data_IF_614306557791
#
_entry.id   IF_614306557791
#
_cell.length_a   1.000
_cell.length_b   1.000
_cell.length_c   1.000
_cell.angle_alpha   90.00
_cell.angle_beta   90.00
_cell.angle_gamma   90.00
#
_symmetry.space_group_name_H-M   'P 1'
#
loop_
_entity.id
_entity.type
_entity.pdbx_description
1 polymer ?
#
# COMPACT_ATOMS: atom_id res chain seq x y z
N UNK A 1 24.43 -15.48 -5.82
CA UNK A 1 24.47 -15.37 -4.26
C UNK A 1 23.33 -15.99 -3.61
N UNK A 2 23.73 -17.04 -2.36
CA UNK A 2 22.88 -18.23 -2.01
C UNK A 2 21.77 -17.71 -0.96
N UNK A 3 20.60 -17.89 -1.13
CA UNK A 3 19.69 -17.53 -0.56
C UNK A 3 19.58 -17.66 0.59
N UNK A 4 20.51 -18.28 1.43
CA UNK A 4 20.87 -18.57 3.43
C UNK A 4 21.83 -17.02 3.11
N UNK A 5 22.49 -16.27 2.71
CA UNK A 5 23.10 -15.41 2.49
C UNK A 5 21.76 -13.79 2.96
N UNK A 6 21.21 -14.11 2.61
CA UNK A 6 19.76 -13.13 2.57
C UNK A 6 19.07 -13.52 4.15
N UNK A 7 18.55 -14.40 4.16
CA UNK A 7 18.32 -14.87 5.66
C UNK A 7 19.22 -14.00 7.10
N UNK A 8 20.31 -14.11 6.84
CA UNK A 8 21.14 -13.97 7.95
C UNK A 8 21.88 -12.96 8.30
N UNK A 9 22.05 -12.01 7.05
CA UNK A 9 22.26 -10.55 7.20
C UNK A 9 20.56 -9.78 7.52
N UNK A 10 19.22 -10.33 7.26
CA UNK A 10 18.52 -9.81 7.79
C UNK A 10 18.50 -9.93 9.46
N UNK A 11 18.63 -11.02 9.95
CA UNK A 11 18.92 -11.19 11.15
C UNK A 11 19.84 -9.96 12.15
N UNK A 12 20.66 -10.00 11.38
CA UNK A 12 21.83 -9.16 11.81
C UNK A 12 21.24 -7.76 11.98
N UNK A 13 20.67 -7.39 10.76
CA UNK A 13 19.80 -5.86 10.37
C UNK A 13 18.69 -5.49 11.98
N UNK A 14 17.89 -7.00 12.43
CA UNK A 14 16.96 -7.21 13.74
C UNK A 14 17.44 -6.71 14.40
N UNK A 15 18.90 -7.05 14.79
CA UNK A 15 19.60 -7.13 16.02
C UNK A 15 20.14 -5.03 16.55
N UNK A 16 20.14 -5.02 15.35
CA UNK A 16 20.55 -3.43 15.45
C UNK A 16 19.42 -2.74 16.21
N UNK A 17 18.56 -3.09 15.35
CA UNK A 17 17.03 -2.14 16.01
C UNK A 17 16.58 -2.59 17.31
N UNK A 18 17.08 -3.57 17.77
CA UNK A 18 16.53 -4.10 19.02
C UNK A 18 17.42 -3.64 19.76
N UNK A 19 18.74 -3.21 20.27
CA UNK A 19 19.98 -2.89 20.71
C UNK A 19 19.21 -0.85 20.97
N UNK A 20 18.81 -0.66 20.17
CA UNK A 20 18.29 0.90 20.17
C UNK A 20 16.75 0.86 20.68
N UNK A 21 15.93 -0.11 20.46
CA UNK A 21 14.67 -0.27 21.54
C UNK A 21 15.14 -0.32 22.73
N UNK A 22 15.90 -1.39 23.29
CA UNK A 22 16.18 -1.58 24.77
C UNK A 22 16.56 -0.36 25.78
N UNK A 23 17.17 0.76 24.57
CA UNK A 23 17.77 2.29 24.95
C UNK A 23 16.69 2.63 25.71
N UNK A 24 15.43 2.35 24.98
CA UNK A 24 14.58 3.54 24.77
C UNK A 24 13.48 2.85 26.10
N UNK A 25 13.51 1.67 26.44
CA UNK A 25 12.24 1.03 27.96
C UNK A 25 13.11 0.96 28.67
N UNK A 26 14.16 1.34 29.21
CA UNK A 26 14.82 1.26 30.21
C UNK A 26 14.15 1.85 31.48
N UNK A 27 13.17 2.90 31.22
CA UNK A 27 12.33 4.05 32.49
C UNK A 27 11.49 3.24 33.20
N UNK A 28 10.75 2.01 33.21
CA UNK A 28 9.51 1.18 33.38
C UNK A 28 9.82 0.12 33.60
N UNK A 29 10.57 -0.15 35.33
CA UNK A 29 10.17 -1.36 35.34
C UNK A 29 9.35 -1.55 36.76
N UNK A 30 8.31 -1.86 37.04
CA UNK A 30 7.48 -2.76 38.34
C UNK A 30 6.85 -3.60 38.12
N UNK A 31 7.68 -4.63 38.88
CA UNK A 31 6.84 -5.99 39.49
C UNK A 31 6.14 -6.54 39.04
N UNK A 32 6.19 -7.69 38.57
CA UNK A 32 5.77 -8.87 39.26
C UNK A 32 6.25 -10.46 38.39
N UNK A 33 6.99 -11.37 39.24
CA UNK A 33 7.32 -12.52 38.82
C UNK A 33 6.32 -13.45 39.07
N UNK A 34 5.97 -14.32 37.66
CA UNK A 34 6.02 -15.71 37.75
C UNK A 34 4.79 -16.27 37.98
N UNK A 35 4.08 -16.48 37.35
CA UNK A 35 2.68 -17.84 37.19
C UNK A 35 3.27 -18.72 36.02
N UNK A 36 3.37 -19.93 36.42
CA UNK A 36 3.65 -20.71 35.29
C UNK A 36 2.09 -21.32 34.29
N UNK A 37 1.78 -21.55 33.01
CA UNK A 37 1.75 -22.42 32.59
C UNK A 37 0.57 -22.34 31.47
N UNK A 38 0.32 -22.59 30.12
CA UNK A 38 -0.01 -23.11 28.74
C UNK A 38 0.27 -21.88 28.11
N UNK A 39 1.10 -22.23 27.27
CA UNK A 39 1.73 -21.54 26.26
C UNK A 39 0.21 -21.66 25.60
N UNK A 40 -1.17 -21.05 25.61
CA UNK A 40 -2.28 -20.80 24.44
C UNK A 40 -1.36 -20.71 23.45
N UNK A 41 -0.99 -21.19 22.72
CA UNK A 41 -0.87 -21.00 21.09
C UNK A 41 -2.96 -21.08 20.49
N UNK A 42 -3.02 -19.89 20.19
CA UNK A 42 -4.02 -19.65 19.88
C UNK A 42 -4.31 -19.85 18.35
N UNK A 43 -4.38 -21.08 18.44
CA UNK A 43 -4.63 -22.09 16.20
C UNK A 43 -5.43 -21.06 15.69
N UNK A 44 -6.43 -20.30 16.13
CA UNK A 44 -7.64 -19.94 16.01
C UNK A 44 -7.34 -18.28 14.96
N UNK A 45 -6.58 -17.83 15.43
CA UNK A 45 -6.26 -16.36 15.25
C UNK A 45 -5.69 -16.38 13.55
N UNK A 46 -6.79 -16.01 12.78
CA UNK A 46 -6.54 -15.92 10.93
C UNK A 46 -6.83 -16.85 10.09
N UNK A 47 -7.79 -17.74 10.42
CA UNK A 47 -8.55 -19.08 9.70
C UNK A 47 -9.56 -18.51 8.84
N UNK A 48 -10.51 -17.65 10.09
CA UNK A 48 -11.72 -16.78 9.66
C UNK A 48 -11.93 -15.77 9.20
N UNK A 49 -12.28 -15.04 8.25
CA UNK A 49 -12.94 -13.50 8.10
C UNK A 49 -14.12 -13.56 7.46
N UNK A 50 -14.64 -12.31 8.16
CA UNK A 50 -16.30 -12.04 7.98
C UNK A 50 -16.02 -11.04 6.44
N UNK A 51 -17.13 -11.06 6.01
CA UNK A 51 -16.78 -10.60 4.76
C UNK A 51 -17.79 -9.08 5.01
N UNK A 52 -17.04 -7.97 4.55
CA UNK A 52 -17.75 -6.82 4.51
C UNK A 52 -18.68 -5.64 4.09
N UNK A 53 -19.93 -6.69 3.45
CA UNK A 53 -20.66 -6.63 2.23
C UNK A 53 -21.87 -7.28 2.79
N UNK A 54 -21.75 -8.99 2.62
CA UNK A 54 -22.66 -10.14 3.22
C UNK A 54 -22.53 -11.01 4.98
N UNK A 55 -21.36 -10.17 5.63
CA UNK A 55 -21.41 -10.34 6.77
C UNK A 55 -21.04 -11.81 6.81
N UNK A 56 -21.11 -13.18 5.61
CA UNK A 56 -20.48 -14.33 5.89
C UNK A 56 -18.90 -14.62 6.34
N UNK A 57 -18.85 -15.67 6.75
CA UNK A 57 -17.67 -16.33 7.73
C UNK A 57 -17.20 -17.11 6.78
N UNK A 58 -16.04 -16.60 6.16
CA UNK A 58 -15.08 -17.08 5.33
C UNK A 58 -13.77 -17.39 5.58
N UNK A 59 -13.41 -18.70 4.85
CA UNK A 59 -12.33 -19.46 5.16
C UNK A 59 -11.07 -18.98 5.00
N UNK A 60 -9.68 -18.29 5.21
CA UNK A 60 -8.98 -16.98 4.72
C UNK A 60 -8.31 -18.20 3.47
N UNK A 61 -7.95 -19.49 3.28
CA UNK A 61 -7.42 -20.46 2.48
C UNK A 61 -7.96 -20.70 1.56
N UNK A 62 -9.37 -20.58 1.44
CA UNK A 62 -10.02 -20.80 -0.01
C UNK A 62 -10.54 -19.33 -0.39
N UNK A 63 -10.56 -17.72 0.71
CA UNK A 63 -10.59 -16.64 0.39
C UNK A 63 -9.17 -16.45 -0.37
N UNK A 64 -7.89 -16.96 -0.61
CA UNK A 64 -6.55 -16.38 -0.57
C UNK A 64 -6.96 -17.23 -2.13
N UNK A 65 -7.28 -18.71 -2.27
CA UNK A 65 -7.40 -19.02 -3.69
C UNK A 65 -8.14 -18.41 -4.79
N UNK A 66 -9.13 -17.88 -4.11
CA UNK A 66 -10.53 -17.31 -4.95
C UNK A 66 -9.83 -15.23 -4.53
N UNK A 67 -8.84 -15.25 -4.66
CA UNK A 67 -8.20 -13.44 -5.01
C UNK A 67 -9.09 -12.77 -4.37
N UNK A 68 -9.12 -13.10 -3.32
CA UNK A 68 -9.91 -12.03 -2.13
C UNK A 68 -11.42 -12.00 -2.07
N UNK A 69 -11.70 -12.63 -3.31
CA UNK A 69 -13.48 -12.45 -3.73
C UNK A 69 -14.24 -13.07 -3.15
N UNK A 70 -15.40 -13.11 -2.57
CA UNK A 70 -16.44 -13.55 -1.42
C UNK A 70 -16.94 -14.49 -2.51
N UNK A 71 -16.81 -15.95 -2.49
CA UNK A 71 -17.75 -16.62 -3.07
C UNK A 71 -19.16 -16.56 -3.12
N UNK A 72 -19.53 -15.96 -2.21
CA UNK A 72 -21.13 -15.97 -1.59
C UNK A 72 -21.90 -14.45 -2.52
N UNK A 73 -21.30 -13.44 -2.66
CA UNK A 73 -21.86 -12.35 -2.72
C UNK A 73 -21.05 -11.61 -3.80
N UNK A 74 -19.83 -12.32 -4.57
CA UNK A 74 -19.04 -11.82 -5.34
C UNK A 74 -18.11 -10.28 -4.93
N UNK A 75 -18.35 -9.87 -3.73
CA UNK A 75 -17.26 -8.57 -3.19
C UNK A 75 -16.03 -8.90 -2.99
N UNK A 76 -15.53 -8.00 -3.60
CA UNK A 76 -14.16 -8.10 -3.46
C UNK A 76 -13.61 -7.09 -1.89
N UNK A 77 -12.64 -8.58 -1.30
CA UNK A 77 -12.32 -7.95 -0.34
C UNK A 77 -11.10 -7.50 0.08
N UNK A 78 -10.53 -6.30 1.07
CA UNK A 78 -9.25 -6.12 0.39
C UNK A 78 -7.89 -6.97 0.83
N UNK A 79 -7.23 -6.71 -0.33
CA UNK A 79 -6.17 -7.32 -0.21
C UNK A 79 -4.81 -6.37 -0.03
N UNK A 80 -3.84 -7.14 0.24
CA UNK A 80 -2.65 -6.46 0.42
C UNK A 80 -1.40 -6.55 -0.64
N UNK A 81 -0.59 -5.37 -0.22
CA UNK A 81 0.52 -5.18 -1.76
C UNK A 81 0.88 -6.11 -1.90
N UNK A 82 1.23 -7.19 -0.86
CA UNK A 82 1.66 -8.15 -1.39
C UNK A 82 1.68 -9.59 -1.84
N UNK A 83 0.38 -9.95 -1.22
CA UNK A 83 -0.73 -10.68 -2.66
C UNK A 83 -1.20 -10.12 -3.09
N UNK A 84 -1.48 -9.02 -3.58
CA UNK A 84 -1.66 -8.55 -5.03
C UNK A 84 -0.42 -8.42 -5.90
N UNK A 85 1.04 -8.29 -5.60
CA UNK A 85 1.78 -8.87 -6.03
C UNK A 85 1.86 -10.35 -6.97
N UNK A 86 2.27 -10.82 -5.75
CA UNK A 86 2.29 -12.53 -5.83
C UNK A 86 1.16 -13.00 -6.66
N UNK A 87 -0.11 -12.66 -7.17
CA UNK A 87 -1.08 -12.43 -8.21
C UNK A 87 -0.62 -12.10 -9.53
N UNK A 88 -0.38 -10.74 -9.35
CA UNK A 88 -0.01 -9.96 -10.56
C UNK A 88 1.39 -10.88 -11.65
N UNK A 89 2.55 -10.92 -10.76
CA UNK A 89 3.77 -11.31 -10.99
C UNK A 89 3.58 -13.00 -10.83
N UNK A 90 4.43 -13.22 -12.21
CA UNK A 90 5.19 -14.89 -12.10
C UNK A 90 6.38 -14.86 -10.83
N UNK A 91 6.01 -16.49 -10.71
CA UNK A 91 6.73 -16.94 -9.36
C UNK A 91 8.05 -16.88 -9.67
N UNK A 92 8.96 -16.48 -8.44
CA UNK A 92 10.47 -15.79 -8.96
C UNK A 92 11.76 -14.91 -9.38
N UNK A 93 10.04 -14.23 -10.43
CA UNK A 93 10.95 -12.98 -11.23
C UNK A 93 10.82 -11.74 -10.69
N UNK A 94 10.43 -11.39 -9.67
CA UNK A 94 10.25 -10.23 -8.65
C UNK A 94 11.64 -9.72 -8.27
N UNK A 95 11.22 -8.59 -8.45
CA UNK A 95 13.08 -8.01 -8.15
C UNK A 95 12.78 -6.53 -7.35
N UNK A 96 12.28 -6.19 -6.21
CA UNK A 96 11.84 -4.97 -5.71
C UNK A 96 12.71 -4.21 -5.79
N UNK A 97 12.17 -2.68 -6.04
CA UNK A 97 12.81 -1.17 -5.74
C UNK A 97 12.73 -0.91 -4.36
N UNK A 98 13.90 0.29 -3.91
CA UNK A 98 13.71 1.27 -3.04
C UNK A 98 12.90 1.09 -1.94
N UNK A 99 12.80 -0.48 -2.00
CA UNK A 99 12.60 -1.16 -0.06
C UNK A 99 12.99 -0.12 0.99
N UNK A 100 14.44 0.10 1.01
CA UNK A 100 15.14 1.07 2.31
C UNK A 100 14.35 2.51 2.48
N UNK A 101 13.37 2.65 1.32
CA UNK A 101 13.04 4.06 1.25
C UNK A 101 12.06 4.53 2.50
N UNK A 102 12.26 5.26 3.29
CA UNK A 102 11.63 5.83 4.68
C UNK A 102 11.18 7.44 4.81
N UNK A 103 10.15 7.49 5.42
CA UNK A 103 9.47 9.09 5.73
C UNK A 103 10.69 9.50 6.57
N UNK A 104 10.99 10.81 6.19
CA UNK A 104 11.01 11.65 7.57
C UNK A 104 10.53 12.69 7.92
N UNK A 105 9.86 12.78 9.44
CA UNK A 105 9.30 14.12 9.58
C UNK A 105 9.75 15.74 9.26
N UNK A 106 9.98 16.31 8.51
CA UNK A 106 10.30 17.81 8.42
C UNK A 106 9.60 18.61 8.71
N UNK A 107 8.45 18.45 9.23
CA UNK A 107 7.54 19.87 9.15
C UNK A 107 6.97 19.71 11.19
N UNK A 108 6.88 18.92 11.88
CA UNK A 108 6.87 18.64 13.32
C UNK A 108 5.58 19.06 13.30
N UNK A 109 4.59 18.57 12.67
CA UNK A 109 3.09 18.64 12.70
C UNK A 109 2.76 18.58 14.65
N UNK A 110 1.61 19.14 15.27
CA UNK A 110 1.18 19.33 16.09
C UNK A 110 0.03 18.39 16.42
N UNK A 111 0.20 17.24 15.98
CA UNK A 111 -1.42 16.01 16.21
C UNK A 111 -0.99 15.38 17.43
N UNK A 112 -2.26 15.14 17.86
CA UNK A 112 -2.16 14.21 19.26
C UNK A 112 -1.38 13.62 19.20
N UNK A 113 -1.47 12.26 18.01
CA UNK A 113 0.02 11.30 17.72
C UNK A 113 0.79 12.01 16.87
N UNK A 114 2.34 11.94 17.45
CA UNK A 114 3.43 12.61 16.56
C UNK A 114 3.48 11.76 14.85
N UNK A 115 3.77 12.61 14.12
CA UNK A 115 3.86 12.00 12.54
C UNK A 115 4.84 10.57 12.79
N UNK A 116 6.16 10.52 13.26
CA UNK A 116 6.90 9.78 13.68
C UNK A 116 6.06 8.33 13.74
N UNK A 117 5.92 8.32 15.10
CA UNK A 117 4.70 7.26 15.88
C UNK A 117 3.94 6.81 14.65
N UNK A 118 2.85 7.28 14.16
CA UNK A 118 2.46 6.62 13.16
C UNK A 118 2.97 5.68 11.81
N UNK A 119 3.64 6.67 11.22
CA UNK A 119 4.89 5.53 10.39
C UNK A 119 5.29 4.42 11.05
N UNK A 120 6.23 4.73 12.35
CA UNK A 120 6.88 3.46 13.40
C UNK A 120 5.67 2.02 13.10
N UNK A 121 4.48 2.44 14.11
CA UNK A 121 3.03 1.79 14.25
C UNK A 121 2.33 0.88 12.60
N UNK A 122 2.70 1.52 11.22
CA UNK A 122 2.08 1.35 10.39
C UNK A 122 3.16 0.30 9.82
N UNK A 123 4.91 0.60 10.07
CA UNK A 123 5.81 -0.26 9.91
C UNK A 123 5.44 -1.46 10.86
N UNK A 124 5.13 -1.70 11.87
CA UNK A 124 5.05 -2.66 12.59
C UNK A 124 3.64 -3.48 12.19
N UNK A 125 2.87 -2.84 11.87
CA UNK A 125 1.90 -3.52 11.62
C UNK A 125 1.50 -4.51 10.30
N UNK A 126 2.11 -3.36 8.91
CA UNK A 126 2.27 -3.62 7.74
C UNK A 126 3.85 -4.91 7.19
N UNK A 127 4.79 -4.32 7.82
CA UNK A 127 6.34 -5.06 7.08
C UNK A 127 6.53 -4.07 5.89
N UNK A 128 6.09 -2.95 6.05
CA UNK A 128 6.62 -2.32 4.77
C UNK A 128 7.23 -0.85 5.24
N UNK A 129 8.05 -0.22 4.54
CA UNK A 129 8.52 0.88 4.51
C UNK A 129 7.36 2.44 4.74
N UNK A 130 6.59 2.30 3.71
CA UNK A 130 5.88 2.90 3.23
C UNK A 130 4.41 2.84 2.46
N UNK A 131 3.64 3.06 1.88
CA UNK A 131 2.36 2.39 1.72
C UNK A 131 2.53 2.28 0.05
N UNK A 132 3.79 1.89 -0.40
CA UNK A 132 3.60 1.54 -1.97
C UNK A 132 4.85 0.36 -1.76
N UNK A 133 4.59 -0.50 -2.94
CA UNK A 133 5.99 -1.64 -3.13
C UNK A 133 6.09 -1.69 -4.45
N UNK A 134 7.04 -1.62 -4.78
CA UNK A 134 7.86 -1.04 -6.49
C UNK A 134 8.36 -2.58 -6.86
N UNK A 135 8.78 -2.17 -7.76
CA UNK A 135 10.04 -3.34 -8.49
C UNK A 135 9.86 -3.77 -10.09
N UNK A 136 10.31 -4.59 -10.27
CA UNK A 136 10.14 -5.06 -11.69
C UNK A 136 9.60 -6.72 -11.84
N UNK A 137 9.27 -7.26 -12.24
CA UNK A 137 8.64 -8.84 -12.63
C UNK A 137 8.58 -9.13 -13.74
N UNK A 138 8.01 -10.38 -14.09
CA UNK A 138 7.42 -10.31 -15.40
C UNK A 138 5.53 -11.24 -14.96
N UNK A 139 4.67 -10.91 -15.90
CA UNK A 139 3.54 -10.74 -16.58
C UNK A 139 3.31 -11.86 -17.24
N UNK A 140 2.87 -13.12 -17.44
CA UNK A 140 2.96 -14.16 -18.07
C UNK A 140 4.32 -14.09 -19.72
N UNK A 141 5.29 -13.94 -18.88
CA UNK A 141 6.81 -14.04 -19.48
C UNK A 141 7.10 -12.44 -20.14
N UNK A 142 6.25 -11.59 -19.92
CA UNK A 142 6.62 -10.03 -20.28
C UNK A 142 7.45 -9.54 -19.17
N UNK A 143 8.22 -8.51 -18.99
CA UNK A 143 8.57 -7.84 -18.27
C UNK A 143 7.65 -6.40 -18.34
N UNK A 144 7.53 -6.23 -16.92
CA UNK A 144 6.84 -4.89 -16.69
C UNK A 144 7.14 -4.48 -15.35
N UNK A 145 7.09 -3.30 -15.46
CA UNK A 145 7.22 -2.65 -14.06
C UNK A 145 5.96 -2.13 -13.19
N UNK A 146 5.68 -2.87 -12.29
CA UNK A 146 4.75 -2.62 -11.49
C UNK A 146 4.98 -2.08 -9.76
N UNK A 147 4.11 -1.26 -9.96
CA UNK A 147 3.43 -0.40 -8.77
C UNK A 147 2.52 -0.65 -7.44
N UNK A 148 2.26 -1.11 -6.73
CA UNK A 148 1.31 -1.28 -5.56
C UNK A 148 1.58 -0.77 -4.37
N UNK A 149 -0.33 0.30 -4.76
CA UNK A 149 -0.03 0.35 -2.93
C UNK A 149 -0.30 -0.22 -2.09
N UNK A 150 -0.51 -0.18 -1.16
CA UNK A 150 -1.03 -0.72 0.35
C UNK A 150 -1.63 0.28 1.21
N UNK A 151 -3.30 0.18 1.33
CA UNK A 151 -4.28 0.82 1.92
C UNK A 151 -4.09 0.62 3.57
N UNK A 152 -3.78 -0.43 4.16
CA UNK A 152 -3.34 -0.70 5.30
C UNK A 152 -1.99 0.24 5.90
N UNK A 153 -1.02 0.86 4.95
CA UNK A 153 -0.22 1.73 5.71
C UNK A 153 -1.01 3.27 5.57
N UNK A 154 -1.20 3.69 6.88
CA UNK A 154 -2.06 4.94 7.04
C UNK A 154 -3.07 5.33 5.88
N UNK A 155 -3.88 4.26 5.69
CA UNK A 155 -4.88 4.78 4.65
C UNK A 155 -4.03 4.49 3.36
N UNK A 156 -3.36 4.43 2.50
CA UNK A 156 -2.57 4.76 1.40
C UNK A 156 -2.46 5.49 0.82
N UNK A 157 -2.39 7.08 1.59
CA UNK A 157 -2.11 8.07 1.50
C UNK A 157 -0.72 8.56 0.90
N UNK A 158 -0.90 9.54 -0.08
CA UNK A 158 0.22 9.74 -1.15
C UNK A 158 1.21 10.85 -0.21
N UNK A 159 2.62 10.34 0.53
CA UNK A 159 3.22 11.23 0.68
C UNK A 159 5.05 11.40 0.11
N UNK A 160 5.45 11.92 0.36
CA UNK A 160 7.26 11.92 -0.25
C UNK A 160 7.57 10.52 -0.97
N UNK A 161 7.20 9.37 0.22
CA UNK A 161 8.10 8.19 0.10
C UNK A 161 7.04 7.83 -1.15
N UNK A 162 5.86 7.56 -1.32
CA UNK A 162 5.36 7.22 -2.31
C UNK A 162 5.05 7.53 -3.49
N UNK A 163 5.33 9.00 -3.37
CA UNK A 163 5.84 10.32 -5.03
C UNK A 163 6.88 9.61 -5.36
N UNK A 164 8.25 9.79 -4.56
CA UNK A 164 9.59 9.25 -4.75
C UNK A 164 9.60 7.81 -5.15
N UNK A 165 9.01 6.41 -5.03
CA UNK A 165 9.01 5.73 -5.19
C UNK A 165 8.25 4.93 -6.55
N UNK A 166 7.42 5.83 -7.11
CA UNK A 166 6.58 6.11 -7.97
C UNK A 166 7.52 6.69 -9.04
N UNK A 167 7.57 8.02 -9.14
CA UNK A 167 8.83 8.37 -9.79
C UNK A 167 9.48 7.62 -10.57
N UNK A 168 10.50 6.79 -9.83
CA UNK A 168 11.46 6.17 -9.73
C UNK A 168 11.13 5.09 -10.49
N UNK A 169 10.43 4.24 -10.18
CA UNK A 169 9.40 2.93 -10.85
C UNK A 169 9.03 3.71 -12.41
N UNK A 170 8.87 4.55 -12.46
CA UNK A 170 8.25 5.50 -13.96
C UNK A 170 9.22 5.52 -14.79
N UNK A 171 10.65 5.97 -14.04
CA UNK A 171 11.59 6.51 -14.57
C UNK A 171 12.31 5.44 -15.34
N UNK A 172 12.70 4.31 -14.30
CA UNK A 172 13.13 3.06 -14.40
C UNK A 172 12.61 2.52 -15.66
N UNK A 173 11.28 1.98 -15.49
CA UNK A 173 10.31 1.71 -16.86
C UNK A 173 10.49 2.75 -17.74
N UNK A 174 10.95 4.07 -17.95
CA UNK A 174 10.75 4.65 -19.09
C UNK A 174 12.34 4.16 -19.90
N UNK A 175 13.20 3.99 -19.04
CA UNK A 175 14.92 3.76 -19.53
C UNK A 175 14.29 2.55 -20.12
N UNK A 176 14.26 1.50 -19.52
CA UNK A 176 14.22 0.32 -20.17
C UNK A 176 13.34 -0.15 -20.98
N UNK A 177 12.47 0.86 -21.18
CA UNK A 177 10.92 0.35 -22.18
C UNK A 177 10.23 -0.42 -21.89
N UNK A 178 9.52 -0.23 -20.46
CA UNK A 178 8.96 -1.34 -20.06
C UNK A 178 7.46 -0.84 -19.89
N UNK A 179 6.49 -1.89 -20.02
CA UNK A 179 5.07 -1.37 -19.70
C UNK A 179 5.21 -1.19 -18.44
N UNK A 180 4.49 -0.17 -17.49
CA UNK A 180 4.30 0.10 -16.25
C UNK A 180 2.76 -0.10 -15.54
N UNK A 181 2.43 -0.44 -14.88
CA UNK A 181 1.21 -1.23 -14.30
C UNK A 181 0.92 -0.79 -12.62
N UNK A 182 0.10 0.16 -12.51
CA UNK A 182 0.24 0.53 -11.21
C UNK A 182 -1.41 0.23 -10.75
N UNK A 183 -1.17 -0.62 -9.11
CA UNK A 183 -2.32 -0.64 -8.18
C UNK A 183 -2.62 0.43 -7.11
N UNK A 184 -3.56 0.98 -7.80
CA UNK A 184 -3.80 2.05 -6.62
C UNK A 184 -5.04 1.70 -5.77
N UNK A 185 -4.55 2.27 -4.61
CA UNK A 185 -5.23 2.05 -3.21
C UNK A 185 -4.84 3.20 -2.47
N UNK A 186 -6.04 4.17 -2.05
CA UNK A 186 -5.46 5.84 -1.48
C UNK A 186 -6.49 6.47 -0.85
N UNK A 187 -6.43 6.57 0.39
CA UNK A 187 -7.31 7.74 1.12
C UNK A 187 -7.15 9.15 0.61
N UNK A 188 -5.90 9.69 -0.26
CA UNK A 188 -5.83 11.01 -0.37
C UNK A 188 -4.44 11.25 -0.16
N UNK A 189 -4.03 12.64 -0.01
CA UNK A 189 -3.18 12.94 -0.22
C UNK A 189 -2.59 12.68 1.98
N UNK A 190 -1.01 12.39 1.79
CA UNK A 190 -0.50 12.52 3.03
C UNK A 190 -0.40 13.85 4.39
N UNK A 191 -1.39 14.16 5.02
CA UNK A 191 -1.57 15.29 5.59
C UNK A 191 -0.50 15.78 6.56
N UNK A 192 0.06 15.03 7.55
CA UNK A 192 1.23 15.24 8.07
C UNK A 192 2.69 15.94 7.34
N UNK A 193 2.68 15.36 6.07
CA UNK A 193 3.67 16.26 5.17
C UNK A 193 3.31 17.31 4.37
N UNK A 194 2.04 18.46 4.55
CA UNK A 194 1.46 18.72 3.84
C UNK A 194 1.26 19.45 2.28
N UNK A 195 2.36 20.35 1.88
CA UNK A 195 2.38 20.95 0.58
C UNK A 195 3.31 19.60 0.16
N UNK A 196 3.94 19.10 0.71
CA UNK A 196 5.56 18.24 -0.66
C UNK A 196 4.22 17.16 -1.05
N UNK A 197 3.17 16.51 -0.02
CA UNK A 197 2.38 15.24 -0.94
C UNK A 197 1.34 16.20 -1.48
N UNK A 198 1.20 16.95 -1.41
CA UNK A 198 0.20 17.92 -3.25
C UNK A 198 1.07 17.91 -3.82
N UNK A 199 2.37 17.97 -3.83
CA UNK A 199 4.08 18.05 -5.22
C UNK A 199 3.65 16.48 -5.58
N UNK A 200 3.94 15.79 -5.35
CA UNK A 200 3.44 14.52 -5.50
C UNK A 200 2.82 13.75 -6.87
N UNK A 201 1.77 14.99 -6.64
CA UNK A 201 0.78 14.63 -7.75
C UNK A 201 1.75 15.49 -8.88
N UNK A 202 1.33 16.99 -9.07
CA UNK A 202 2.52 17.25 -10.07
C UNK A 202 3.77 15.85 -10.50
N UNK A 203 4.65 15.88 -9.39
CA UNK A 203 5.63 14.92 -9.68
C UNK A 203 5.47 13.73 -10.64
N UNK A 204 4.42 13.12 -10.36
CA UNK A 204 4.46 11.18 -10.90
C UNK A 204 3.76 11.90 -12.11
N UNK A 205 2.94 12.89 -12.41
CA UNK A 205 2.02 13.03 -13.78
C UNK A 205 2.98 13.89 -14.72
N UNK A 206 4.13 14.43 -14.55
CA UNK A 206 5.19 14.93 -15.47
C UNK A 206 6.16 13.87 -15.56
N UNK A 207 6.52 12.72 -14.91
CA UNK A 207 7.16 11.69 -15.37
C UNK A 207 6.14 11.05 -16.17
N UNK A 208 5.31 10.50 -15.88
CA UNK A 208 4.12 9.95 -16.48
C UNK A 208 3.93 10.45 -18.17
N UNK A 209 3.73 11.78 -18.28
CA UNK A 209 4.03 12.49 -19.38
C UNK A 209 5.19 12.52 -20.35
N UNK A 210 6.19 12.29 -20.03
CA UNK A 210 7.96 11.49 -20.73
C UNK A 210 7.31 9.81 -20.87
N UNK A 211 7.14 8.87 -20.45
CA UNK A 211 6.77 7.94 -20.06
C UNK A 211 6.05 7.95 -21.47
N UNK A 212 4.74 7.92 -21.56
CA UNK A 212 3.25 7.70 -22.81
C UNK A 212 3.79 9.10 -23.67
N UNK A 213 4.02 9.99 -23.43
CA UNK A 213 3.78 10.58 -24.88
C UNK A 213 5.16 10.74 -25.56
N UNK A 214 6.37 10.89 -24.61
CA UNK A 214 7.40 10.95 -25.66
C UNK A 214 7.92 9.62 -26.03
N UNK A 215 7.70 8.40 -25.09
CA UNK A 215 8.84 7.37 -25.06
C UNK A 215 7.02 6.23 -25.72
N UNK A 216 6.43 6.35 -25.42
CA UNK A 216 4.89 5.95 -26.29
C UNK A 216 4.98 4.50 -25.73
N UNK A 217 5.00 4.48 -24.85
CA UNK A 217 5.41 3.29 -23.44
C UNK A 217 3.74 3.00 -22.83
N UNK A 218 3.44 1.65 -22.64
CA UNK A 218 2.26 1.23 -21.94
C UNK A 218 1.79 1.81 -20.42
N UNK A 219 1.06 2.57 -20.11
CA UNK A 219 0.82 2.79 -18.37
C UNK A 219 -0.65 1.98 -18.76
N UNK A 220 -0.84 1.08 -17.33
CA UNK A 220 -2.23 1.20 -17.35
C UNK A 220 -2.17 1.08 -15.61
N UNK A 221 -3.56 1.98 -15.19
CA UNK A 221 -4.10 2.06 -13.65
C UNK A 221 -4.58 1.16 -13.57
N UNK A 222 -4.94 0.48 -12.50
CA UNK A 222 -6.09 -0.26 -11.91
C UNK A 222 -6.18 0.70 -10.64
N UNK A 223 -7.53 0.46 -10.73
CA UNK A 223 -8.26 1.52 -8.84
C UNK A 223 -8.88 0.35 -8.56
N UNK A 224 -8.44 0.31 -7.15
CA UNK A 224 -9.05 -0.21 -6.25
C UNK A 224 -9.58 0.21 -5.16
N UNK A 225 -10.18 -0.65 -4.53
CA UNK A 225 -11.27 -0.20 -3.07
C UNK A 225 -10.36 0.33 -1.67
N UNK A 226 -10.47 1.55 -1.19
CA UNK A 226 -10.93 2.73 -2.05
C UNK A 226 -9.67 3.34 -3.01
N UNK A 227 -10.01 4.21 -4.44
CA UNK A 227 -8.59 5.14 -4.91
C UNK A 227 -9.49 6.68 -4.89
N UNK A 228 -9.13 7.40 -3.59
CA UNK A 228 -9.75 8.74 -3.80
C UNK A 228 -8.58 9.85 -3.48
N UNK A 229 -9.23 10.71 -3.86
CA UNK A 229 -8.50 12.20 -3.61
C UNK A 229 -6.68 12.41 -4.58
N UNK A 230 -5.91 12.82 -3.97
CA UNK A 230 -5.02 13.11 -4.83
C UNK A 230 -4.08 11.87 -5.74
N UNK A 231 -4.24 11.13 -5.35
CA UNK A 231 -4.01 9.68 -6.11
C UNK A 231 -5.00 9.43 -7.87
N UNK A 232 -6.60 9.58 -7.25
CA UNK A 232 -7.53 9.66 -7.90
C UNK A 232 -7.25 10.77 -9.15
N UNK A 233 -6.85 12.46 -8.48
CA UNK A 233 -6.29 13.32 -9.84
C UNK A 233 -5.32 13.85 -10.10
N UNK A 234 -4.48 12.44 -10.03
CA UNK A 234 -2.77 12.36 -10.62
C UNK A 234 -2.84 10.99 -11.35
N UNK A 235 -1.90 10.13 -10.83
CA UNK A 235 -1.48 8.79 -11.72
C UNK A 235 -3.23 7.86 -11.57
N UNK A 236 -3.58 7.70 -10.93
CA UNK A 236 -4.63 6.99 -11.04
C UNK A 236 -5.81 7.53 -12.08
N UNK A 237 -5.87 8.56 -12.72
CA UNK A 237 -6.57 8.75 -13.66
C UNK A 237 -5.69 8.91 -15.22
N UNK A 238 -4.31 8.67 -14.96
CA UNK A 238 -3.59 9.06 -16.51
C UNK A 238 -3.07 7.83 -16.72
N UNK A 239 -3.95 7.09 -16.43
CA UNK A 239 -3.33 5.60 -17.44
C UNK A 239 -3.92 5.55 -19.00
N UNK A 240 -3.21 5.01 -19.77
CA UNK A 240 -3.53 4.54 -21.28
C UNK A 240 -4.76 3.87 -20.64
N UNK A 241 -4.70 2.64 -20.26
CA UNK A 241 -5.53 2.26 -19.69
C UNK A 241 -6.04 2.32 -18.44
N UNK A 242 -7.37 2.48 -17.77
CA UNK A 242 -7.89 2.56 -16.52
C UNK A 242 -8.57 1.32 -16.32
N UNK A 243 -8.47 0.48 -14.98
CA UNK A 243 -9.02 -0.84 -14.84
C UNK A 243 -9.64 -0.38 -13.86
N UNK A 244 -10.90 -0.86 -13.16
CA UNK A 244 -11.77 -0.58 -12.01
C UNK A 244 -12.05 -2.04 -11.30
N UNK A 245 -11.96 -2.15 -10.41
CA UNK A 245 -12.51 -3.57 -9.57
C UNK A 245 -13.91 -3.36 -9.35
N UNK A 246 -14.73 -4.37 -9.91
CA UNK A 246 -15.86 -4.13 -9.14
C UNK A 246 -16.27 -3.51 -7.54
N UNK A 247 -17.30 -2.63 -7.59
CA UNK A 247 -17.42 -1.68 -6.86
C UNK A 247 -16.52 -1.32 -6.01
N UNK A 248 -15.72 -0.88 -6.62
CA UNK A 248 -14.26 0.15 -6.04
C UNK A 248 -14.97 1.64 -5.77
N UNK A 249 -14.63 2.03 -4.75
CA UNK A 249 -14.84 3.48 -4.56
C UNK A 249 -13.81 4.19 -4.87
N UNK A 250 -14.32 5.48 -5.91
CA UNK A 250 -13.17 5.80 -6.67
C UNK A 250 -14.05 7.30 -6.82
N UNK A 251 -12.92 8.64 -5.85
CA UNK A 251 -13.44 9.68 -5.89
C UNK A 251 -12.42 10.83 -5.51
N UNK A 252 -12.95 11.79 -6.05
CA UNK A 252 -12.06 12.80 -6.09
C UNK A 252 -11.98 13.32 -4.61
N UNK A 253 -13.46 13.68 -4.22
CA UNK A 253 -13.94 14.29 -3.16
C UNK A 253 -14.70 13.17 -2.51
N UNK A 254 -14.55 12.94 -1.21
CA UNK A 254 -15.21 11.56 -0.29
C UNK A 254 -16.68 12.29 -0.34
N UNK A 255 -17.85 11.55 -0.26
CA UNK A 255 -19.46 11.66 0.03
C UNK A 255 -19.62 12.16 1.07
N UNK A 256 -18.46 12.09 2.00
CA UNK A 256 -19.44 12.78 3.35
C UNK A 256 -18.67 14.58 3.20
N UNK A 257 -18.30 14.96 2.47
CA UNK A 257 -17.40 16.35 2.21
C UNK A 257 -18.65 16.60 0.77
N UNK A 258 -18.84 16.02 0.39
CA UNK A 258 -20.30 16.33 -1.38
C UNK A 258 -21.27 16.90 -0.46
N UNK A 259 -21.65 16.10 0.45
CA UNK A 259 -22.89 16.03 1.44
C UNK A 259 -23.25 16.94 2.20
N UNK A 260 -21.79 17.35 2.68
CA UNK A 260 -22.02 18.55 3.68
C UNK A 260 -21.95 20.05 2.94
N UNK A 261 -21.33 19.78 1.91
CA UNK A 261 -21.21 21.17 0.88
C UNK A 261 -22.41 21.38 0.13
N UNK A 262 -22.89 20.26 -0.49
CA UNK A 262 -24.27 20.45 -1.33
C UNK A 262 -25.31 20.05 -0.51
N UNK A 263 -25.60 20.20 0.99
CA UNK A 263 -26.68 20.21 1.49
C UNK A 263 -27.10 19.13 0.96
N UNK A 264 -26.87 18.11 0.40
CA UNK A 264 -27.78 17.33 -0.26
C UNK A 264 -27.68 15.74 -0.29
N UNK A 265 -28.79 14.89 -0.47
CA UNK A 265 -28.09 13.27 0.31
C UNK A 265 -27.59 12.73 -1.25
N UNK A 266 -26.59 12.12 -0.95
CA UNK A 266 -26.26 11.60 -2.64
C UNK A 266 -26.47 9.96 -2.40
N UNK A 267 -26.99 9.85 -4.28
CA UNK A 267 -27.72 8.77 -4.04
C UNK A 267 -26.53 7.17 -3.91
N UNK A 268 -27.52 6.29 -3.26
CA UNK A 268 -26.86 5.19 -2.93
C UNK A 268 -25.90 4.56 -4.72
N UNK A 269 -25.13 4.06 -4.19
CA UNK A 269 -23.90 3.45 -5.52
C UNK A 269 -23.15 4.44 -6.04
N UNK A 270 -23.28 5.93 -5.75
CA UNK A 270 -22.98 7.04 -6.08
C UNK A 270 -21.33 6.36 -5.88
N UNK A 271 -20.34 6.93 -7.09
CA UNK A 271 -18.53 6.61 -7.28
C UNK A 271 -18.44 5.38 -6.58
N UNK A 272 -19.10 4.16 -6.83
CA UNK A 272 -19.02 3.17 -6.58
C UNK A 272 -19.15 2.11 -8.04
#
# INVERSE_FOLDING_TARGET
MSVRNWFDDKRKFGGSIGAFLEKATKGYVSSEREKDRYINIDTNKGLWTRCDNCGNMLYVRFLKRNKSVCEECGYHLRMNSTERIELLIDRDTRIPMDEDTTARDVLNPSDEDSYQNRIIISQKRTGLTDAVQTGTGELNGTTIAPGVMDFRFMGGSMGSVVGEKITRLIEYATQESLPLIIVCASGGARMQEGTLSSMQMAKISSVLQIHQVQKKLLYISVLTYPTTGGATASFGMLGDLIIAEPRAYIAFAGKRVIEQTSRQKIPDGFQV
#
